data_IF_298168076076
#
_entry.id   IF_298168076076
#
_cell.length_a   1.000
_cell.length_b   1.000
_cell.length_c   1.000
_cell.angle_alpha   90.00
_cell.angle_beta   90.00
_cell.angle_gamma   90.00
#
_symmetry.space_group_name_H-M   'P 1'
#
loop_
_entity.id
_entity.type
_entity.pdbx_description
1 polymer ?
#
# COMPACT_ATOMS: atom_id res chain seq x y z
N UNK A 1 -43.52 -9.30 -6.27
CA UNK A 1 -42.61 -9.78 -5.48
C UNK A 1 -41.57 -8.73 -4.29
N UNK A 2 -41.90 -9.68 -3.63
CA UNK A 2 -41.22 -8.97 -2.10
C UNK A 2 -39.90 -8.83 -1.59
N UNK A 3 -39.18 -7.56 -2.03
CA UNK A 3 -37.87 -7.19 -1.80
C UNK A 3 -37.20 -7.87 -0.38
N UNK A 4 -38.28 -7.50 0.36
CA UNK A 4 -38.05 -7.40 1.64
C UNK A 4 -37.34 -9.24 2.25
N UNK A 5 -37.73 -10.02 0.90
CA UNK A 5 -37.56 -11.45 1.87
C UNK A 5 -35.29 -11.72 1.30
N UNK A 6 -35.22 -11.01 0.08
CA UNK A 6 -34.05 -11.12 -0.49
C UNK A 6 -32.92 -10.29 0.23
N UNK A 7 -33.13 -9.19 1.16
CA UNK A 7 -32.53 -8.88 2.16
C UNK A 7 -32.22 -9.45 3.18
N UNK A 8 -32.92 -10.38 3.28
CA UNK A 8 -32.66 -10.82 4.61
C UNK A 8 -32.22 -12.55 4.54
N UNK A 9 -32.09 -12.71 3.61
CA UNK A 9 -31.76 -14.32 3.12
C UNK A 9 -30.13 -14.38 3.05
N UNK A 10 -29.24 -15.16 3.31
CA UNK A 10 -28.11 -15.07 3.70
C UNK A 10 -27.68 -16.16 2.32
N UNK A 11 -28.77 -16.81 1.45
CA UNK A 11 -27.87 -17.17 -0.07
C UNK A 11 -28.11 -16.09 -1.07
N UNK A 12 -28.92 -15.36 -1.09
CA UNK A 12 -28.61 -14.29 -1.98
C UNK A 12 -27.75 -13.37 -1.66
N UNK A 13 -27.53 -13.11 -0.13
CA UNK A 13 -26.10 -12.37 -0.19
C UNK A 13 -24.57 -12.66 -0.90
N UNK A 14 -24.81 -14.14 -0.39
CA UNK A 14 -23.93 -14.87 -0.83
C UNK A 14 -23.30 -14.80 -2.28
N UNK A 15 -24.65 -15.28 -2.91
CA UNK A 15 -24.93 -14.93 -4.63
C UNK A 15 -24.55 -13.47 -4.89
N UNK A 16 -24.63 -12.42 -4.69
CA UNK A 16 -25.02 -11.37 -4.83
C UNK A 16 -23.48 -10.61 -4.37
N UNK A 17 -22.74 -11.41 -3.21
CA UNK A 17 -21.12 -11.09 -3.43
C UNK A 17 -20.23 -11.62 -4.57
N UNK A 18 -20.66 -13.20 -4.55
CA UNK A 18 -19.76 -13.86 -5.60
C UNK A 18 -19.99 -13.50 -6.70
N UNK A 19 -20.61 -12.81 -7.50
CA UNK A 19 -21.33 -11.69 -8.51
C UNK A 19 -21.03 -10.85 -8.75
N UNK A 20 -20.61 -9.85 -7.34
CA UNK A 20 -19.69 -8.56 -7.15
C UNK A 20 -18.31 -9.08 -7.62
N UNK A 21 -17.99 -9.73 -7.02
CA UNK A 21 -16.34 -10.06 -7.29
C UNK A 21 -15.90 -10.07 -8.60
N UNK A 22 -16.94 -11.23 -9.29
CA UNK A 22 -16.61 -11.39 -10.81
C UNK A 22 -17.16 -10.67 -11.76
N UNK A 23 -18.13 -9.41 -11.30
CA UNK A 23 -18.33 -8.58 -12.15
C UNK A 23 -17.21 -7.06 -11.80
N UNK A 24 -16.98 -6.69 -10.80
CA UNK A 24 -15.93 -6.10 -10.17
C UNK A 24 -14.44 -6.22 -10.90
N UNK A 25 -14.17 -7.58 -11.32
CA UNK A 25 -13.28 -8.29 -11.49
C UNK A 25 -13.23 -7.92 -13.24
N UNK A 26 -14.53 -8.19 -13.85
CA UNK A 26 -14.57 -8.11 -15.57
C UNK A 26 -14.40 -6.81 -15.91
N UNK A 27 -15.36 -5.79 -14.71
CA UNK A 27 -14.98 -4.30 -15.42
C UNK A 27 -13.65 -3.77 -15.00
N UNK A 28 -12.60 -4.62 -14.09
CA UNK A 28 -11.47 -3.74 -14.18
C UNK A 28 -10.78 -4.62 -15.08
N UNK A 29 -10.65 -5.96 -15.77
CA UNK A 29 -10.22 -6.68 -16.83
C UNK A 29 -10.71 -5.92 -18.13
N UNK A 30 -11.78 -5.66 -18.31
CA UNK A 30 -12.24 -4.67 -19.49
C UNK A 30 -10.90 -3.23 -19.68
N UNK A 31 -11.17 -2.60 -18.01
CA UNK A 31 -10.66 -1.19 -18.12
C UNK A 31 -9.09 -1.54 -19.04
N UNK A 32 -8.10 -2.18 -18.53
CA UNK A 32 -6.91 -2.96 -18.88
C UNK A 32 -6.64 -3.59 -20.15
N UNK A 33 -7.97 -4.22 -20.43
CA UNK A 33 -8.64 -4.99 -22.16
C UNK A 33 -7.79 -3.39 -23.04
N UNK A 34 -8.79 -2.96 -22.87
CA UNK A 34 -9.09 -1.47 -23.56
C UNK A 34 -7.88 -0.47 -23.33
N UNK A 35 -7.48 -0.34 -22.63
CA UNK A 35 -6.05 0.67 -22.41
C UNK A 35 -4.92 -0.15 -22.87
N UNK A 36 -4.67 -1.64 -23.19
CA UNK A 36 -4.14 -2.52 -24.26
C UNK A 36 -4.10 -2.40 -25.25
N UNK A 37 -5.11 -2.87 -26.01
CA UNK A 37 -5.87 -2.42 -27.32
C UNK A 37 -5.41 -1.19 -28.01
N UNK A 38 -5.69 0.28 -26.85
CA UNK A 38 -5.52 1.22 -27.27
C UNK A 38 -3.91 1.42 -27.29
N UNK A 39 -2.94 1.41 -26.71
CA UNK A 39 -1.48 1.24 -26.52
C UNK A 39 -1.28 0.82 -27.76
N UNK A 40 -1.45 -0.43 -28.18
CA UNK A 40 -1.00 -1.59 -29.21
C UNK A 40 -1.56 -1.21 -30.44
N UNK A 41 -2.54 -0.35 -30.84
CA UNK A 41 -2.72 -0.04 -31.76
C UNK A 41 -3.92 -0.90 -33.00
N UNK A 42 -4.77 -1.22 -32.06
CA UNK A 42 -5.84 -2.25 -32.44
C UNK A 42 -7.02 -1.43 -33.18
N UNK A 43 -7.41 -0.28 -33.15
CA UNK A 43 -7.73 0.17 -33.62
C UNK A 43 -7.53 1.10 -34.69
N UNK A 44 -6.25 1.09 -35.26
CA UNK A 44 -5.90 2.01 -36.33
C UNK A 44 -5.25 1.21 -37.37
N UNK A 45 -4.68 -0.19 -36.63
CA UNK A 45 -3.51 -0.80 -37.38
C UNK A 45 -4.89 -2.27 -38.21
N UNK A 46 -4.61 -3.01 -39.38
CA UNK A 46 -5.10 -4.49 -39.29
C UNK A 46 -4.52 -5.68 -38.74
N UNK A 47 -5.72 -6.33 -38.55
CA UNK A 47 -5.07 -7.69 -37.61
C UNK A 47 -4.00 -8.41 -38.09
N UNK A 48 -3.65 -8.33 -39.21
CA UNK A 48 -2.83 -8.76 -39.80
C UNK A 48 -1.49 -8.20 -39.80
N UNK A 49 -0.98 -6.95 -39.68
CA UNK A 49 0.07 -5.90 -39.23
C UNK A 49 0.17 -6.26 -37.73
N UNK A 50 -0.60 -6.44 -37.12
CA UNK A 50 -0.50 -6.68 -35.36
C UNK A 50 0.28 -7.80 -35.39
N UNK A 51 0.03 -8.98 -35.48
CA UNK A 51 -0.10 -10.10 -35.94
C UNK A 51 1.69 -10.21 -36.35
N UNK A 52 1.97 -9.57 -37.53
CA UNK A 52 3.07 -10.00 -38.26
C UNK A 52 4.55 -9.55 -37.22
N UNK A 53 3.76 -7.92 -36.94
CA UNK A 53 4.54 -7.38 -35.98
C UNK A 53 5.08 -8.09 -34.77
N UNK A 54 4.34 -9.00 -33.99
CA UNK A 54 4.54 -9.59 -32.61
C UNK A 54 5.16 -11.11 -32.77
N UNK A 55 4.83 -11.68 -34.38
CA UNK A 55 5.57 -12.82 -34.66
C UNK A 55 7.17 -12.17 -35.06
N UNK A 56 7.20 -11.07 -35.28
CA UNK A 56 8.55 -10.94 -35.55
C UNK A 56 9.50 -10.29 -34.09
N UNK A 57 9.05 -10.18 -33.21
CA UNK A 57 9.57 -9.97 -32.00
C UNK A 57 9.77 -10.68 -31.83
N UNK A 58 8.39 -12.28 -31.80
CA UNK A 58 9.22 -13.57 -31.13
C UNK A 58 9.79 -13.85 -32.12
N UNK A 59 9.95 -14.27 -33.01
CA UNK A 59 11.22 -14.77 -33.83
C UNK A 59 12.33 -13.80 -33.59
N UNK A 60 13.07 -13.01 -33.56
CA UNK A 60 13.68 -12.10 -33.23
C UNK A 60 13.86 -12.33 -31.91
N UNK A 61 13.94 -12.26 -30.64
CA UNK A 61 13.76 -13.09 -29.32
C UNK A 61 14.29 -14.48 -29.78
N UNK A 62 13.92 -15.50 -29.88
CA UNK A 62 14.05 -17.32 -30.25
C UNK A 62 15.94 -17.01 -30.89
N UNK A 63 15.57 -16.03 -32.01
CA UNK A 63 16.65 -16.15 -33.05
C UNK A 63 18.10 -15.47 -31.74
N UNK A 64 17.56 -15.04 -31.51
CA UNK A 64 18.86 -14.33 -30.08
C UNK A 64 19.27 -15.28 -28.95
N UNK A 65 18.29 -16.07 -29.18
CA UNK A 65 17.90 -17.17 -27.73
C UNK A 65 18.96 -18.61 -28.49
N UNK A 66 19.04 -19.02 -29.21
CA UNK A 66 19.30 -20.19 -30.59
C UNK A 66 20.79 -19.55 -30.70
N UNK A 67 21.40 -18.12 -31.16
CA UNK A 67 22.85 -17.73 -31.23
C UNK A 67 23.53 -18.14 -29.93
N UNK A 68 23.20 -17.34 -28.96
CA UNK A 68 23.51 -17.50 -27.68
C UNK A 68 23.57 -18.63 -26.89
N UNK A 69 22.95 -19.70 -27.43
CA UNK A 69 23.15 -21.10 -26.89
C UNK A 69 24.04 -21.51 -27.76
N UNK A 70 24.11 -21.53 -28.94
CA UNK A 70 25.12 -22.18 -29.87
C UNK A 70 26.57 -22.06 -29.03
N UNK A 71 26.83 -20.28 -28.88
CA UNK A 71 28.06 -19.73 -28.65
C UNK A 71 28.44 -20.26 -27.31
N UNK A 72 27.86 -20.56 -26.52
CA UNK A 72 28.02 -20.72 -24.94
C UNK A 72 27.81 -22.14 -24.37
N UNK A 73 26.93 -23.13 -25.23
CA UNK A 73 26.57 -24.29 -24.85
C UNK A 73 26.83 -25.26 -25.90
N UNK A 74 27.65 -25.81 -26.66
CA UNK A 74 28.03 -26.09 -27.99
C UNK A 74 27.27 -27.60 -28.05
N UNK A 75 26.94 -28.56 -26.90
CA UNK A 75 26.61 -29.43 -27.10
C UNK A 75 25.47 -29.72 -27.43
N UNK A 76 24.36 -28.63 -27.35
CA UNK A 76 23.10 -28.62 -27.32
C UNK A 76 22.51 -28.81 -28.81
N UNK A 77 21.88 -29.59 -28.83
CA UNK A 77 21.19 -30.14 -30.14
C UNK A 77 19.82 -29.18 -30.38
N UNK A 78 19.91 -28.17 -31.05
CA UNK A 78 19.11 -27.09 -31.13
C UNK A 78 18.22 -27.31 -32.08
N UNK A 79 19.10 -27.97 -33.27
CA UNK A 79 18.05 -28.61 -34.10
C UNK A 79 16.25 -29.28 -33.64
N UNK A 80 16.89 -30.07 -33.35
CA UNK A 80 15.95 -31.39 -32.68
C UNK A 80 14.81 -30.61 -31.54
N UNK A 81 15.39 -29.39 -30.61
CA UNK A 81 14.57 -28.59 -29.62
C UNK A 81 13.20 -28.58 -30.76
N UNK A 82 13.80 -27.85 -31.96
CA UNK A 82 12.58 -26.75 -32.53
C UNK A 82 11.86 -27.80 -33.93
N UNK A 83 12.31 -28.89 -34.31
CA UNK A 83 11.07 -30.11 -34.59
C UNK A 83 9.93 -29.78 -34.97
N UNK A 84 9.17 -30.19 -33.95
CA UNK A 84 7.74 -29.62 -33.86
C UNK A 84 7.45 -28.66 -33.57
N UNK A 85 7.73 -27.61 -34.26
CA UNK A 85 7.56 -26.24 -33.63
C UNK A 85 6.96 -25.16 -34.97
N UNK A 86 6.06 -24.31 -35.41
CA UNK A 86 6.23 -23.41 -36.50
C UNK A 86 7.19 -22.70 -36.86
N UNK A 87 8.37 -22.45 -35.95
CA UNK A 87 9.76 -22.00 -36.62
C UNK A 87 10.65 -22.96 -37.01
N UNK A 88 10.56 -22.46 -38.36
CA UNK A 88 11.67 -22.77 -39.39
C UNK A 88 12.88 -21.86 -39.17
N UNK A 89 14.16 -22.39 -39.39
CA UNK A 89 15.38 -21.71 -39.27
C UNK A 89 16.97 -22.18 -39.81
N UNK A 90 17.36 -21.72 -40.54
CA UNK A 90 18.85 -21.52 -40.75
C UNK A 90 19.73 -20.84 -40.22
N UNK A 91 21.10 -20.71 -40.11
CA UNK A 91 22.05 -20.05 -39.42
C UNK A 91 23.31 -20.39 -40.12
N UNK A 92 23.61 -19.24 -40.40
CA UNK A 92 25.22 -19.28 -41.26
C UNK A 92 26.74 -18.18 -40.43
N UNK A 93 26.95 -18.83 -40.50
CA UNK A 93 28.46 -17.91 -39.90
C UNK A 93 28.99 -16.96 -41.49
N UNK A 94 29.42 -15.91 -41.32
CA UNK A 94 30.13 -15.23 -41.97
C UNK A 94 29.26 -15.29 -43.51
N UNK A 95 28.09 -15.05 -43.46
CA UNK A 95 26.80 -15.31 -44.29
C UNK A 95 27.16 -16.01 -45.83
N UNK A 96 27.88 -17.18 -45.38
CA UNK A 96 28.11 -18.01 -46.07
C UNK A 96 28.44 -19.58 -46.29
N UNK A 97 28.57 -19.82 -44.10
CA UNK A 97 28.89 -21.09 -43.92
C UNK A 97 27.45 -21.76 -43.15
N UNK A 98 27.18 -22.51 -43.57
CA UNK A 98 26.27 -23.01 -43.47
C UNK A 98 26.51 -23.84 -41.84
N UNK A 99 25.85 -23.33 -40.88
CA UNK A 99 26.35 -23.70 -39.22
C UNK A 99 25.23 -25.10 -39.07
N UNK A 100 24.06 -25.10 -38.81
CA UNK A 100 23.33 -25.69 -38.57
C UNK A 100 21.42 -25.39 -38.98
N UNK A 101 20.17 -26.26 -38.85
CA UNK A 101 19.10 -25.28 -39.39
C UNK A 101 18.42 -26.62 -39.21
N UNK A 102 16.48 -26.12 -38.72
CA UNK A 102 15.62 -27.20 -38.82
C UNK A 102 14.57 -27.88 -39.72
N UNK A 103 14.88 -27.43 -41.04
CA UNK A 103 14.09 -27.71 -42.28
C UNK A 103 13.46 -26.71 -42.57
N UNK A 104 14.53 -25.79 -43.21
CA UNK A 104 14.14 -25.10 -44.07
C UNK A 104 14.51 -25.84 -45.91
N UNK A 105 13.58 -25.70 -46.57
CA UNK A 105 14.18 -25.94 -47.95
C UNK A 105 14.73 -24.85 -48.50
N UNK A 106 16.13 -24.94 -49.15
CA UNK A 106 16.91 -24.04 -49.82
C UNK A 106 15.96 -23.20 -50.97
N UNK A 107 14.98 -23.80 -51.46
CA UNK A 107 13.91 -23.19 -52.33
C UNK A 107 13.05 -21.95 -51.52
N UNK A 108 12.81 -21.90 -50.49
CA UNK A 108 11.97 -21.25 -49.34
C UNK A 108 12.68 -19.66 -49.12
N UNK A 109 11.60 -18.91 -49.73
CA UNK A 109 11.62 -17.43 -48.91
C UNK A 109 12.09 -17.03 -48.14
N UNK A 110 12.50 -16.50 -46.90
CA UNK A 110 12.58 -16.56 -45.77
C UNK A 110 11.48 -15.45 -45.57
N UNK A 111 10.74 -15.56 -44.27
CA UNK A 111 9.87 -14.61 -43.92
C UNK A 111 10.83 -13.09 -43.21
N UNK A 112 11.84 -13.51 -42.53
CA UNK A 112 12.91 -12.78 -42.03
C UNK A 112 14.18 -13.43 -42.15
N UNK A 113 15.13 -12.43 -42.06
CA UNK A 113 16.96 -12.19 -41.64
C UNK A 113 17.14 -11.26 -40.81
N UNK A 114 17.85 -12.17 -39.72
CA UNK A 114 18.02 -11.57 -38.57
C UNK A 114 19.88 -11.48 -38.75
N UNK A 115 21.01 -10.69 -38.29
CA UNK A 115 21.85 -10.23 -38.20
C UNK A 115 22.52 -10.44 -36.48
N UNK A 116 23.44 -11.13 -36.32
CA UNK A 116 23.73 -11.27 -34.50
C UNK A 116 25.77 -11.44 -34.54
N UNK A 117 25.48 -10.58 -33.36
CA UNK A 117 27.59 -10.96 -33.97
C UNK A 117 27.35 -11.20 -32.31
N UNK A 118 28.88 -12.01 -32.59
CA UNK A 118 29.41 -12.60 -31.82
C UNK A 118 29.90 -12.29 -29.94
N UNK A 119 30.35 -10.93 -30.08
CA UNK A 119 30.81 -10.30 -29.28
C UNK A 119 29.39 -9.30 -28.48
N UNK A 120 28.28 -9.66 -29.15
CA UNK A 120 26.95 -9.36 -28.34
C UNK A 120 26.62 -10.60 -27.07
N UNK A 121 27.42 -11.13 -27.08
CA UNK A 121 27.20 -12.75 -26.23
C UNK A 121 28.17 -13.21 -25.51
N UNK A 122 29.28 -13.23 -26.08
CA UNK A 122 30.90 -13.48 -25.35
C UNK A 122 31.65 -12.02 -25.62
N UNK A 123 32.80 -12.09 -24.38
CA UNK A 123 33.81 -11.02 -24.17
C UNK A 123 34.70 -11.47 -25.36
N UNK A 124 34.66 -12.10 -26.43
CA UNK A 124 35.71 -12.87 -26.98
C UNK A 124 35.94 -11.37 -28.14
N UNK A 125 37.53 -11.33 -28.93
CA UNK A 125 37.56 -10.41 -29.94
C UNK A 125 37.02 -10.77 -30.95
N UNK A 126 36.49 -12.10 -30.97
CA UNK A 126 36.39 -12.36 -32.59
C UNK A 126 35.28 -12.01 -32.95
N UNK A 127 35.33 -11.04 -34.35
CA UNK A 127 33.62 -10.86 -34.67
C UNK A 127 32.68 -11.28 -35.97
N UNK A 128 32.76 -12.75 -35.54
CA UNK A 128 32.12 -13.79 -36.80
C UNK A 128 30.88 -12.90 -36.29
N UNK A 129 30.02 -12.86 -37.87
CA UNK A 129 28.65 -12.79 -38.02
C UNK A 129 28.08 -13.69 -37.85
N UNK A 130 26.30 -13.83 -37.51
CA UNK A 130 25.66 -14.96 -37.06
C UNK A 130 24.43 -14.12 -37.92
N UNK A 131 24.22 -15.14 -39.28
CA UNK A 131 23.04 -14.64 -39.92
C UNK A 131 21.83 -15.85 -39.67
N UNK A 132 20.50 -15.51 -39.15
CA UNK A 132 19.77 -16.22 -39.24
C UNK A 132 18.38 -16.30 -39.81
N UNK A 133 18.40 -16.90 -40.86
CA UNK A 133 16.93 -16.88 -41.59
C UNK A 133 15.84 -17.90 -41.16
N UNK A 134 14.53 -17.02 -41.51
CA UNK A 134 13.62 -17.38 -40.21
C UNK A 134 12.60 -17.55 -41.07
N UNK A 135 11.88 -18.83 -41.20
CA UNK A 135 10.53 -18.63 -42.22
C UNK A 135 9.68 -19.69 -40.51
N UNK A 136 7.87 -18.73 -40.38
CA UNK A 136 6.97 -19.24 -39.73
C UNK A 136 6.12 -19.56 -40.51
N UNK A 137 5.97 -21.00 -39.90
CA UNK A 137 4.25 -21.68 -40.80
C UNK A 137 3.41 -21.09 -40.29
N UNK A 138 2.71 -20.08 -40.76
CA UNK A 138 1.27 -19.62 -40.53
C UNK A 138 -0.05 -20.44 -40.84
N UNK A 139 0.51 -21.48 -41.39
CA UNK A 139 -0.82 -22.14 -40.97
C UNK A 139 -0.82 -22.85 -39.21
N UNK A 140 -0.11 -22.50 -39.23
CA UNK A 140 0.24 -23.19 -37.50
C UNK A 140 -0.44 -24.71 -37.41
N UNK A 141 0.14 -25.77 -37.86
CA UNK A 141 -0.10 -26.90 -37.78
C UNK A 141 0.18 -27.76 -36.68
N UNK A 142 1.24 -26.94 -35.42
CA UNK A 142 1.54 -27.09 -34.29
C UNK A 142 1.21 -26.42 -33.18
N UNK A 143 1.24 -26.93 -31.85
CA UNK A 143 0.47 -26.23 -31.20
C UNK A 143 1.60 -25.34 -30.19
N UNK A 144 2.24 -24.23 -30.42
CA UNK A 144 3.49 -23.31 -29.70
C UNK A 144 2.88 -22.21 -29.58
N UNK A 145 3.95 -21.34 -29.27
CA UNK A 145 4.07 -20.02 -28.83
C UNK A 145 3.26 -18.98 -29.52
N UNK A 146 3.85 -19.57 -31.38
CA UNK A 146 3.14 -18.97 -32.18
C UNK A 146 2.06 -19.11 -32.61
N UNK A 147 1.23 -20.28 -32.65
CA UNK A 147 -0.17 -20.28 -32.92
C UNK A 147 -0.73 -19.92 -31.49
N UNK A 148 -0.31 -19.64 -30.47
CA UNK A 148 -1.06 -19.45 -29.25
C UNK A 148 -0.91 -17.55 -29.63
N UNK A 149 0.02 -16.99 -29.31
CA UNK A 149 0.03 -15.63 -29.91
C UNK A 149 -1.11 -15.33 -30.78
N UNK A 150 -1.02 -16.08 -32.05
CA UNK A 150 -1.69 -15.50 -32.89
C UNK A 150 -3.00 -15.51 -32.81
N UNK A 151 -3.43 -16.60 -32.09
CA UNK A 151 -4.88 -16.85 -31.73
C UNK A 151 -5.71 -16.13 -30.91
N UNK A 152 -4.87 -15.50 -29.57
CA UNK A 152 -5.09 -14.49 -28.71
C UNK A 152 -4.95 -13.01 -29.16
N UNK A 153 -4.32 -12.40 -30.18
CA UNK A 153 -4.63 -11.39 -31.14
C UNK A 153 -5.71 -11.31 -31.81
N UNK A 154 -6.01 -12.49 -32.22
CA UNK A 154 -7.49 -12.93 -33.12
C UNK A 154 -8.34 -12.36 -32.09
N UNK A 155 -8.52 -13.11 -31.33
CA UNK A 155 -9.54 -13.13 -30.11
C UNK A 155 -9.84 -11.58 -29.87
N UNK A 156 -8.19 -10.88 -29.31
CA UNK A 156 -8.35 -9.66 -28.87
C UNK A 156 -8.44 -8.54 -29.65
N UNK A 157 -8.52 -8.86 -30.89
CA UNK A 157 -9.02 -8.48 -32.30
C UNK A 157 -10.58 -8.11 -32.31
N UNK A 158 -10.90 -9.42 -32.42
CA UNK A 158 -12.51 -9.33 -32.67
C UNK A 158 -12.84 -9.03 -31.42
N UNK A 159 -12.72 -8.74 -29.96
CA UNK A 159 -12.88 -8.44 -28.90
C UNK A 159 -12.89 -6.65 -28.73
N UNK A 160 -12.31 -6.37 -29.83
CA UNK A 160 -12.05 -4.75 -29.43
C UNK A 160 -13.28 -3.68 -29.33
N UNK A 161 -13.87 -4.03 -29.57
CA UNK A 161 -15.88 -2.97 -29.42
C UNK A 161 -16.59 -3.56 -28.47
N UNK A 162 -16.56 -5.14 -28.08
CA UNK A 162 -16.85 -5.66 -26.94
C UNK A 162 -16.61 -5.49 -25.68
N UNK A 163 -15.76 -5.26 -25.45
CA UNK A 163 -14.55 -4.74 -24.49
C UNK A 163 -15.34 -3.73 -23.46
N UNK A 164 -15.58 -2.61 -24.15
CA UNK A 164 -16.73 -1.60 -23.72
C UNK A 164 -17.62 -2.13 -23.28
N UNK A 165 -18.76 -2.59 -23.98
CA UNK A 165 -20.21 -2.70 -24.04
C UNK A 165 -20.08 -3.72 -22.78
N UNK A 166 -19.04 -4.78 -22.39
CA UNK A 166 -19.11 -5.89 -20.92
C UNK A 166 -18.37 -5.16 -19.90
N UNK A 167 -17.90 -4.11 -20.28
CA UNK A 167 -16.89 -3.40 -19.17
C UNK A 167 -18.31 -2.39 -18.69
N UNK A 168 -19.01 -2.04 -19.22
CA UNK A 168 -20.15 -0.89 -18.60
C UNK A 168 -21.42 -1.56 -18.00
N UNK A 169 -21.98 -3.00 -18.71
CA UNK A 169 -22.49 -3.43 -17.80
C UNK A 169 -21.85 -4.44 -16.93
N UNK A 170 -20.92 -4.91 -16.77
CA UNK A 170 -20.22 -5.41 -15.73
C UNK A 170 -19.83 -4.38 -14.62
N UNK A 171 -19.65 -3.05 -14.54
CA UNK A 171 -19.80 -2.07 -13.36
C UNK A 171 -21.14 -1.67 -13.25
N UNK A 172 -22.49 -1.81 -14.12
CA UNK A 172 -23.31 -1.24 -13.41
C UNK A 172 -23.94 -2.89 -12.39
N UNK A 173 -23.70 -4.11 -12.86
CA UNK A 173 -24.33 -5.06 -12.53
C UNK A 173 -23.10 -5.06 -10.90
N UNK A 174 -22.04 -4.51 -11.16
CA UNK A 174 -21.22 -4.46 -9.84
C UNK A 174 -21.64 -3.52 -8.47
N UNK A 175 -21.97 -2.40 -9.36
CA UNK A 175 -22.73 -1.37 -8.46
C UNK A 175 -24.22 -1.88 -7.80
N UNK A 176 -24.90 -2.74 -8.54
CA UNK A 176 -26.13 -3.00 -8.13
C UNK A 176 -25.89 -3.98 -7.33
N UNK A 177 -25.45 -5.28 -7.20
CA UNK A 177 -24.82 -5.77 -6.36
C UNK A 177 -24.00 -5.07 -4.71
N UNK A 178 -23.11 -4.34 -5.17
CA UNK A 178 -22.44 -3.97 -3.92
C UNK A 178 -23.73 -2.88 -3.00
N UNK A 179 -24.62 -2.22 -3.67
CA UNK A 179 -25.82 -1.48 -3.46
C UNK A 179 -26.70 -2.43 -2.64
N UNK A 180 -27.17 -3.64 -3.52
CA UNK A 180 -28.06 -4.68 -2.23
C UNK A 180 -27.04 -5.40 -1.16
N UNK A 181 -25.86 -5.26 -1.57
CA UNK A 181 -25.35 -6.13 -0.40
C UNK A 181 -25.34 -4.68 1.19
N UNK A 182 -25.02 -3.40 0.65
CA UNK A 182 -25.12 -2.20 1.54
C UNK A 182 -26.62 -2.49 2.34
N UNK A 183 -27.79 -2.55 1.39
CA UNK A 183 -28.96 -2.76 2.23
C UNK A 183 -28.99 -3.91 2.93
N UNK A 184 -28.48 -5.16 2.46
CA UNK A 184 -28.67 -6.29 3.03
C UNK A 184 -28.02 -6.19 4.81
N UNK A 185 -26.85 -5.59 4.30
CA UNK A 185 -25.69 -5.62 5.82
C UNK A 185 -26.51 -5.24 7.22
N UNK A 186 -26.42 -6.34 7.97
CA UNK A 186 -27.28 -6.38 8.88
C UNK A 186 -28.50 -6.74 9.63
N UNK A 187 -29.03 -7.12 8.54
CA UNK A 187 -30.52 -7.63 8.14
C UNK A 187 -30.67 -9.58 8.25
N UNK A 188 -31.30 -9.93 9.11
CA UNK A 188 -31.46 -11.53 9.29
C UNK A 188 -32.82 -11.62 9.17
N UNK A 189 -32.67 -13.65 8.29
CA UNK A 189 -34.16 -13.78 8.21
C UNK A 189 -34.52 -14.28 9.44
N UNK A 190 -35.78 -14.19 9.83
CA UNK A 190 -36.71 -14.18 11.89
C UNK A 190 -36.04 -13.17 12.73
N UNK A 191 -35.42 -12.06 12.04
CA UNK A 191 -34.90 -10.72 13.37
C UNK A 191 -35.21 -9.34 11.92
N UNK A 192 -35.65 -8.81 12.54
CA UNK A 192 -36.28 -7.66 12.19
C UNK A 192 -35.39 -6.56 12.80
N UNK A 193 -34.71 -7.06 13.89
CA UNK A 193 -33.43 -5.62 14.45
C UNK A 193 -32.67 -6.02 13.91
N UNK A 194 -31.82 -5.14 13.50
CA UNK A 194 -30.63 -5.19 13.06
C UNK A 194 -29.43 -5.65 13.65
N UNK A 195 -28.77 -6.68 13.68
CA UNK A 195 -27.97 -7.39 13.70
C UNK A 195 -26.18 -7.18 13.94
N UNK A 196 -25.98 -7.10 14.76
CA UNK A 196 -24.54 -6.76 14.80
C UNK A 196 -23.46 -8.31 14.92
N UNK A 197 -24.05 -9.31 14.36
CA UNK A 197 -23.50 -10.40 14.46
C UNK A 197 -22.99 -10.95 13.17
N UNK A 198 -21.56 -11.52 12.89
CA UNK A 198 -20.73 -12.15 11.93
C UNK A 198 -19.62 -11.18 11.56
N UNK A 199 -19.77 -10.39 10.44
CA UNK A 199 -18.42 -9.60 9.66
C UNK A 199 -19.01 -8.30 10.62
N UNK A 200 -19.42 -7.92 11.30
CA UNK A 200 -19.96 -6.65 12.29
C UNK A 200 -19.76 -6.72 13.62
N UNK A 201 -19.00 -7.87 13.85
CA UNK A 201 -18.53 -8.25 15.20
C UNK A 201 -17.03 -7.93 15.56
N UNK A 202 -16.02 -8.35 14.04
CA UNK A 202 -14.96 -7.44 13.29
C UNK A 202 -15.09 -6.51 14.02
N UNK A 203 -13.65 -5.96 14.86
CA UNK A 203 -12.95 -4.94 14.77
C UNK A 203 -12.75 -3.76 13.99
N UNK A 204 -13.55 -2.58 14.06
CA UNK A 204 -13.15 -1.79 12.41
C UNK A 204 -11.95 -1.49 12.29
N UNK A 205 -11.49 -1.55 12.96
CA UNK A 205 -9.38 -1.23 12.96
C UNK A 205 -8.91 -2.24 12.23
N UNK A 206 -9.48 -3.59 12.96
CA UNK A 206 -8.51 -4.54 12.04
C UNK A 206 -8.74 -4.92 10.25
N UNK A 207 -10.28 -4.89 10.10
CA UNK A 207 -10.23 -4.46 8.97
C UNK A 207 -9.85 -3.10 8.04
N UNK A 208 -9.44 -1.77 8.51
CA UNK A 208 -8.84 -1.06 8.28
C UNK A 208 -7.52 -1.23 8.25
N UNK A 209 -6.69 -2.04 9.24
CA UNK A 209 -5.14 -2.41 8.65
C UNK A 209 -5.20 -3.39 7.80
N UNK A 210 -6.23 -4.71 7.67
CA UNK A 210 -6.15 -5.23 6.55
C UNK A 210 -6.84 -4.89 5.30
N UNK A 211 -7.28 -3.91 5.18
CA UNK A 211 -7.27 -3.34 3.82
C UNK A 211 -6.60 -2.47 3.18
N UNK A 212 -5.10 -1.81 4.22
CA UNK A 212 -4.26 -1.11 3.85
C UNK A 212 -2.76 -2.16 3.58
N UNK A 213 -3.21 -2.94 4.61
CA UNK A 213 -1.82 -3.95 4.06
C UNK A 213 -2.03 -4.98 2.87
N UNK A 214 -3.53 -5.14 2.23
CA UNK A 214 -3.88 -5.17 0.39
C UNK A 214 -3.28 -4.14 -0.15
N UNK A 215 -3.70 -3.09 -0.10
CA UNK A 215 -3.28 -1.62 -0.96
C UNK A 215 -1.95 -1.78 -1.08
N UNK A 216 -1.51 -2.18 0.52
CA UNK A 216 0.15 -1.65 0.65
C UNK A 216 1.22 -2.57 -0.29
N UNK A 217 0.44 -3.69 -0.35
CA UNK A 217 1.26 -5.41 -1.38
C UNK A 217 0.37 -4.40 -2.67
N UNK A 218 -0.78 -4.16 -2.92
CA UNK A 218 -0.80 -4.80 -4.43
C UNK A 218 0.43 -2.71 -4.96
N UNK A 219 0.30 -1.97 -4.00
CA UNK A 219 1.10 -0.80 -5.01
C UNK A 219 2.76 -0.83 -4.90
N UNK A 220 3.16 -2.08 -3.91
CA UNK A 220 4.92 -2.55 -3.79
C UNK A 220 4.79 -3.50 -5.32
N UNK A 221 3.74 -4.32 -5.24
CA UNK A 221 3.75 -4.92 -6.56
C UNK A 221 3.70 -4.28 -7.84
N UNK A 222 3.03 -3.39 -8.06
CA UNK A 222 3.17 -2.50 -9.17
C UNK A 222 4.27 -1.79 -9.42
N UNK A 223 5.02 -1.30 -8.40
CA UNK A 223 5.90 -0.70 -8.52
C UNK A 223 7.33 -1.31 -8.44
N UNK A 224 7.57 -2.50 -8.09
CA UNK A 224 8.65 -3.60 -8.47
C UNK A 224 8.42 -4.21 -9.50
N UNK A 225 6.68 -3.97 -10.27
CA UNK A 225 6.50 -4.63 -11.66
C UNK A 225 7.14 -3.36 -12.82
N UNK A 226 7.16 -2.56 -12.14
CA UNK A 226 8.08 -1.48 -13.12
C UNK A 226 9.42 -1.36 -13.93
N UNK A 227 10.22 -2.54 -14.06
CA UNK A 227 11.10 -3.76 -14.53
C UNK A 227 10.52 -4.84 -14.83
N UNK A 228 9.88 -5.48 -14.28
CA UNK A 228 9.70 -6.83 -14.24
C UNK A 228 7.89 -7.75 -14.64
N UNK A 229 6.71 -7.26 -15.61
CA UNK A 229 6.01 -7.43 -16.18
C UNK A 229 6.20 -8.82 -17.05
N UNK A 230 7.37 -9.55 -17.32
CA UNK A 230 7.38 -10.36 -18.21
C UNK A 230 7.16 -12.02 -17.24
N UNK A 231 6.88 -11.78 -15.75
CA UNK A 231 6.90 -13.00 -14.83
C UNK A 231 5.38 -13.42 -14.79
N UNK A 232 5.15 -14.73 -14.85
CA UNK A 232 3.39 -15.03 -14.49
C UNK A 232 3.38 -14.72 -13.31
N UNK A 233 4.00 -14.99 -11.99
CA UNK A 233 3.94 -14.86 -10.95
C UNK A 233 3.80 -13.26 -10.35
N UNK A 234 4.53 -12.35 -11.24
CA UNK A 234 3.72 -10.92 -11.21
C UNK A 234 2.34 -10.68 -11.20
N UNK A 235 1.97 -11.13 -13.03
CA UNK A 235 0.37 -10.61 -13.16
C UNK A 235 -0.56 -11.57 -12.06
N UNK A 236 0.02 -13.01 -11.56
CA UNK A 236 -0.49 -13.65 -10.77
C UNK A 236 -0.74 -13.25 -9.11
N UNK A 237 0.03 -12.25 -8.75
CA UNK A 237 0.49 -11.47 -7.42
C UNK A 237 -0.89 -10.37 -7.54
N UNK A 238 -0.61 -9.22 -8.51
CA UNK A 238 -1.62 -8.42 -8.97
C UNK A 238 -3.04 -8.57 -8.87
N UNK A 239 -3.22 -9.80 -9.40
CA UNK A 239 -5.00 -10.42 -9.69
C UNK A 239 -5.61 -10.80 -8.28
N UNK A 240 -4.61 -11.83 -7.82
CA UNK A 240 -5.00 -12.22 -6.69
C UNK A 240 -4.90 -10.85 -5.16
N UNK A 241 -3.89 -9.80 -5.49
CA UNK A 241 -4.33 -8.89 -4.30
C UNK A 241 -5.14 -7.96 -4.95
N UNK A 242 -5.72 -8.12 -5.84
CA UNK A 242 -6.67 -6.82 -6.27
C UNK A 242 -8.12 -7.67 -5.70
N UNK A 243 -8.57 -8.71 -6.10
CA UNK A 243 -9.51 -10.00 -5.08
C UNK A 243 -9.05 -9.64 -4.15
N UNK A 244 -8.54 -9.89 -3.40
CA UNK A 244 -8.42 -9.50 -1.94
C UNK A 244 -8.47 -8.16 -1.66
N UNK A 245 -8.47 -7.55 -2.12
CA UNK A 245 -8.52 -5.83 -1.70
C UNK A 245 -9.96 -5.86 -2.20
N UNK A 246 -10.73 -6.29 -3.05
CA UNK A 246 -12.23 -6.24 -3.09
C UNK A 246 -13.25 -7.25 -2.00
N UNK A 247 -12.80 -8.09 -1.97
CA UNK A 247 -13.32 -9.01 -0.59
C UNK A 247 -13.26 -8.04 0.78
N UNK A 248 -11.81 -7.49 1.10
CA UNK A 248 -11.96 -7.01 2.22
C UNK A 248 -12.54 -5.82 1.84
N UNK A 249 -11.79 -4.95 0.89
CA UNK A 249 -13.20 -4.02 0.83
C UNK A 249 -14.43 -3.72 1.01
N UNK A 250 -14.95 -4.49 0.36
CA UNK A 250 -15.85 -5.26 0.92
C UNK A 250 -16.82 -5.64 2.09
N UNK A 251 -15.91 -6.40 2.95
CA UNK A 251 -16.41 -6.73 4.38
C UNK A 251 -16.56 -5.43 5.01
N UNK A 252 -15.11 -4.25 4.61
CA UNK A 252 -15.30 -3.07 4.92
C UNK A 252 -16.42 -2.05 5.58
N UNK A 253 -16.67 -2.20 3.88
CA UNK A 253 -17.85 -0.87 3.74
C UNK A 253 -19.53 -1.96 4.47
N UNK A 254 -19.65 -3.14 4.65
CA UNK A 254 -20.27 -3.92 4.81
C UNK A 254 -20.08 -2.98 6.66
N UNK A 255 -19.44 -4.09 7.09
CA UNK A 255 -19.43 -3.73 8.60
C UNK A 255 -19.24 -1.89 8.89
N UNK A 256 -19.24 -1.27 7.67
CA UNK A 256 -19.21 0.07 8.06
C UNK A 256 -20.90 0.62 8.01
N UNK A 257 -21.24 0.31 7.02
CA UNK A 257 -22.88 0.17 6.79
C UNK A 257 -23.81 -0.42 8.21
N UNK A 258 -23.42 -1.61 8.42
CA UNK A 258 -24.08 -1.80 9.61
C UNK A 258 -23.67 -1.18 11.10
N UNK A 259 -22.67 -0.56 11.38
CA UNK A 259 -22.89 0.54 12.38
C UNK A 259 -23.22 1.48 12.08
N UNK A 260 -23.21 2.49 10.93
CA UNK A 260 -24.33 3.25 10.36
C UNK A 260 -25.70 3.32 10.62
N UNK A 261 -25.97 2.05 10.53
CA UNK A 261 -27.65 1.72 10.93
C UNK A 261 -27.89 1.38 12.17
N UNK A 262 -26.71 1.37 13.09
CA UNK A 262 -26.78 1.02 14.50
C UNK A 262 -27.13 2.30 15.11
N UNK A 263 -26.25 3.11 14.40
CA UNK A 263 -26.11 4.61 15.54
C UNK A 263 -25.35 4.83 16.30
N UNK A 264 -24.62 4.10 16.21
CA UNK A 264 -22.94 3.79 16.75
C UNK A 264 -21.60 3.74 16.21
N UNK A 265 -21.31 4.77 14.97
CA UNK A 265 -20.47 4.60 14.34
C UNK A 265 -18.74 4.58 15.26
N UNK A 266 -18.89 4.92 16.12
CA UNK A 266 -17.59 5.47 16.91
C UNK A 266 -17.49 4.39 18.25
N UNK A 267 -18.76 4.49 19.07
CA UNK A 267 -18.22 3.79 20.34
C UNK A 267 -17.49 2.39 20.50
N UNK A 268 -17.26 1.61 18.79
CA UNK A 268 -16.66 0.54 19.45
C UNK A 268 -15.76 0.30 18.21
N UNK A 269 -14.60 1.58 18.44
CA UNK A 269 -13.25 1.58 17.65
C UNK A 269 -12.36 1.70 18.53
N UNK A 270 -10.89 0.81 18.32
CA UNK A 270 -10.23 0.91 19.11
C UNK A 270 -9.43 2.05 19.71
N UNK A 271 -9.71 2.78 18.88
CA UNK A 271 -9.33 4.57 18.37
C UNK A 271 -9.98 5.19 19.62
N UNK A 272 -11.19 4.81 19.86
CA UNK A 272 -12.02 5.24 20.89
C UNK A 272 -11.86 4.56 22.25
N UNK A 273 -11.76 3.33 22.07
CA UNK A 273 -11.47 2.70 23.22
C UNK A 273 -9.75 3.42 24.00
N UNK A 274 -8.61 3.89 23.16
CA UNK A 274 -7.67 4.13 23.46
C UNK A 274 -7.34 5.35 24.35
N UNK A 275 -8.75 5.90 23.39
CA UNK A 275 -8.59 7.60 24.06
C UNK A 275 -9.28 7.93 24.98
N UNK A 276 -10.19 6.94 25.50
CA UNK A 276 -10.79 6.86 26.80
C UNK A 276 -9.99 6.04 27.78
N UNK A 277 -9.16 4.99 27.21
CA UNK A 277 -8.07 5.03 28.40
C UNK A 277 -7.12 5.91 28.89
N UNK A 278 -6.91 6.77 27.64
CA UNK A 278 -5.83 7.46 27.90
C UNK A 278 -6.64 8.88 29.21
N UNK A 279 -7.41 9.47 28.62
CA UNK A 279 -8.24 10.28 29.56
C UNK A 279 -8.59 9.85 30.62
N UNK A 280 -9.10 8.28 30.99
CA UNK A 280 -8.85 7.78 32.30
C UNK A 280 -7.21 8.22 32.81
N UNK A 281 -5.83 7.64 32.50
CA UNK A 281 -5.15 7.45 32.51
C UNK A 281 -4.55 9.72 33.03
N UNK A 282 -4.53 10.30 32.49
CA UNK A 282 -4.39 11.64 32.55
C UNK A 282 -5.14 11.87 33.71
N UNK A 283 -6.74 11.43 33.85
CA UNK A 283 -7.32 11.58 35.05
C UNK A 283 -6.77 11.72 36.11
N UNK A 284 -6.57 10.15 36.48
CA UNK A 284 -5.79 9.75 37.40
C UNK A 284 -4.68 9.97 38.08
N UNK A 285 -3.57 10.69 36.97
CA UNK A 285 -2.51 11.40 37.07
C UNK A 285 -2.36 12.51 37.47
N UNK A 286 -3.53 13.29 36.53
CA UNK A 286 -3.94 14.56 37.38
C UNK A 286 -5.11 14.83 38.78
N UNK A 287 -5.34 14.00 38.72
CA UNK A 287 -6.26 14.07 40.45
C UNK A 287 -5.45 13.62 41.45
N UNK A 288 -3.81 12.21 41.26
CA UNK A 288 -2.63 12.67 42.10
C UNK A 288 -2.10 13.30 42.51
N UNK A 289 -2.04 14.31 41.12
CA UNK A 289 -1.19 15.35 41.52
C UNK A 289 -1.53 16.49 42.27
N UNK A 290 -2.69 16.51 41.90
CA UNK A 290 -4.24 17.28 42.89
C UNK A 290 -4.17 17.02 44.33
N UNK A 291 -3.83 16.18 44.72
CA UNK A 291 -4.03 16.22 46.11
C UNK A 291 -2.18 16.17 46.62
N UNK A 292 -1.20 15.45 45.75
CA UNK A 292 0.23 16.19 46.21
C UNK A 292 -0.01 17.65 46.37
N UNK A 293 -0.80 18.00 45.88
CA UNK A 293 -0.43 20.14 45.73
C UNK A 293 -0.91 20.57 46.49
N UNK A 294 -2.28 19.56 47.43
CA UNK A 294 -3.25 20.21 48.17
C UNK A 294 -2.28 19.77 49.66
N UNK A 295 -1.62 18.83 49.94
CA UNK A 295 -0.89 18.29 51.08
C UNK A 295 0.12 19.14 51.39
N UNK A 296 0.60 19.32 50.77
CA UNK A 296 1.68 20.55 50.77
C UNK A 296 1.39 21.74 51.36
N UNK A 297 2.70 22.17 52.78
CA UNK A 297 2.97 23.35 53.19
C UNK A 297 3.12 24.54 51.89
N UNK A 298 2.65 25.62 52.19
CA UNK A 298 3.05 26.80 50.88
C UNK A 298 4.37 26.88 50.43
N UNK A 299 5.49 26.91 51.60
CA UNK A 299 6.88 26.75 51.53
C UNK A 299 6.86 25.46 50.17
N UNK A 300 6.68 24.77 50.49
CA UNK A 300 6.99 23.24 49.52
C UNK A 300 6.43 23.55 48.30
N UNK A 301 4.90 24.00 48.25
CA UNK A 301 4.68 24.50 46.99
C UNK A 301 5.54 24.97 45.81
N UNK A 302 6.23 26.90 46.69
CA UNK A 302 6.58 27.59 46.18
C UNK A 302 8.22 26.93 45.46
N UNK A 303 8.90 25.85 47.01
CA UNK A 303 10.08 25.16 46.07
C UNK A 303 9.80 24.46 45.22
N UNK A 304 8.92 23.42 44.76
CA UNK A 304 8.31 22.52 43.68
C UNK A 304 8.22 23.46 42.76
N UNK A 305 7.24 24.39 42.85
CA UNK A 305 6.99 25.10 41.20
C UNK A 305 8.19 25.62 40.89
N UNK A 306 9.23 26.50 41.60
CA UNK A 306 10.34 26.68 41.02
C UNK A 306 11.23 25.25 40.44
N UNK A 307 11.23 24.34 41.20
CA UNK A 307 11.91 23.36 40.66
C UNK A 307 10.90 22.96 39.36
N UNK A 308 9.65 22.66 38.76
CA UNK A 308 9.31 22.69 37.88
C UNK A 308 9.72 23.38 36.87
N UNK A 309 9.78 24.82 37.05
CA UNK A 309 10.36 25.92 36.55
C UNK A 309 11.58 26.03 35.84
N UNK A 310 12.41 25.05 36.76
CA UNK A 310 13.82 25.64 36.48
C UNK A 310 14.21 24.04 35.99
N UNK A 311 13.39 23.03 35.99
CA UNK A 311 13.35 21.88 35.04
C UNK A 311 12.83 22.44 33.58
N UNK A 312 11.58 22.84 33.52
CA UNK A 312 10.84 23.24 32.01
C UNK A 312 12.54 23.94 31.25
N UNK A 313 12.39 25.22 31.83
CA UNK A 313 13.73 25.75 31.23
C UNK A 313 15.27 24.61 30.97
N UNK A 314 15.66 23.76 31.57
CA UNK A 314 16.50 22.91 31.28
C UNK A 314 16.43 21.68 30.15
N UNK A 315 15.07 21.85 30.33
CA UNK A 315 14.54 20.51 28.71
C UNK A 315 14.38 21.35 27.68
N UNK A 316 14.26 22.32 27.44
CA UNK A 316 13.91 23.78 26.53
C UNK A 316 15.55 23.90 26.19
N UNK A 317 16.49 24.11 26.65
CA UNK A 317 17.56 24.23 27.02
C UNK A 317 17.94 23.32 25.78
N UNK A 318 18.13 21.67 26.23
CA UNK A 318 18.16 20.17 25.59
C UNK A 318 17.46 20.20 24.33
N UNK A 319 16.84 21.00 24.02
CA UNK A 319 15.88 20.73 22.55
C UNK A 319 16.02 21.89 21.75
N UNK A 320 16.59 23.01 22.44
CA UNK A 320 16.82 24.20 21.45
C UNK A 320 18.29 24.82 20.73
N UNK A 321 19.04 24.59 21.68
CA UNK A 321 20.81 25.29 21.62
C UNK A 321 21.47 24.50 21.62
N UNK A 322 22.14 23.81 20.64
CA UNK A 322 23.57 23.05 20.55
C UNK A 322 24.74 23.76 20.63
N UNK A 323 24.96 24.84 21.15
CA UNK A 323 26.19 25.45 21.33
C UNK A 323 26.64 26.78 22.30
N UNK A 324 26.26 26.35 23.58
CA UNK A 324 26.10 27.74 24.35
C UNK A 324 26.86 27.45 26.13
N UNK A 325 28.00 26.75 26.12
CA UNK A 325 28.64 26.72 27.38
C UNK A 325 28.87 27.71 28.37
N UNK A 326 29.39 28.84 27.52
CA UNK A 326 29.06 30.20 28.72
C UNK A 326 27.55 30.52 29.05
N UNK A 327 26.23 30.36 28.25
CA UNK A 327 25.11 30.54 28.88
C UNK A 327 24.53 29.81 30.01
N UNK A 328 25.49 28.47 30.28
CA UNK A 328 24.82 27.95 31.24
C UNK A 328 25.38 27.93 32.93
N UNK A 329 26.50 28.69 32.48
CA UNK A 329 27.42 28.97 33.56
C UNK A 329 26.41 30.69 34.43
N UNK A 330 26.52 31.04 33.11
CA UNK A 330 25.54 32.52 33.73
C UNK A 330 23.98 32.34 34.18
N UNK A 331 23.29 31.58 33.46
CA UNK A 331 22.15 31.04 33.97
C UNK A 331 21.94 30.53 35.62
N UNK A 332 23.26 29.82 35.25
CA UNK A 332 23.09 28.66 36.85
C UNK A 332 23.41 29.95 38.13
N UNK A 333 24.22 30.64 37.50
CA UNK A 333 24.53 31.73 38.84
C UNK A 333 23.05 32.90 39.08
N UNK A 334 22.47 33.15 38.01
CA UNK A 334 21.14 33.70 37.81
C UNK A 334 20.55 33.08 38.90
N UNK A 335 20.42 31.68 38.65
CA UNK A 335 19.13 30.57 39.44
C UNK A 335 19.70 30.34 41.02
N UNK A 336 21.37 30.74 40.88
CA UNK A 336 21.56 30.49 42.29
C UNK A 336 21.30 31.51 42.82
N UNK A 337 21.57 33.02 42.28
CA UNK A 337 20.89 34.05 43.21
C UNK A 337 19.21 34.48 43.56
N UNK A 338 18.53 34.05 42.20
CA UNK A 338 17.34 34.23 42.40
C UNK A 338 16.40 33.04 43.53
N UNK A 339 16.29 31.95 43.47
CA UNK A 339 15.95 30.85 44.59
C UNK A 339 16.21 31.53 45.90
N UNK A 340 17.77 31.81 46.50
CA UNK A 340 17.49 32.23 47.66
C UNK A 340 17.04 33.55 47.80
N UNK A 341 16.35 34.70 46.95
CA UNK A 341 15.72 35.76 46.92
C UNK A 341 14.31 35.26 47.24
N UNK A 342 13.94 34.88 46.61
CA UNK A 342 12.45 34.50 46.33
C UNK A 342 11.79 33.36 47.26
N UNK A 343 12.83 32.61 47.38
CA UNK A 343 12.70 31.65 49.17
C UNK A 343 12.47 32.74 50.67
N UNK A 344 13.64 33.84 50.31
CA UNK A 344 13.55 34.94 51.22
C UNK A 344 12.13 35.53 51.30
N UNK A 345 12.01 35.99 50.29
CA UNK A 345 10.74 37.22 50.49
C UNK A 345 9.45 36.39 50.51
N UNK A 346 9.28 34.75 50.09
CA UNK A 346 8.40 33.80 50.70
C UNK A 346 8.36 33.70 52.07
N UNK A 347 9.50 33.92 52.36
CA UNK A 347 9.45 33.48 53.83
C UNK A 347 9.04 34.60 55.20
N UNK A 348 9.40 36.36 54.35
CA UNK A 348 8.89 37.21 54.86
C UNK A 348 7.09 36.90 54.69
N UNK A 349 7.02 37.13 53.85
CA UNK A 349 5.64 37.30 53.17
C UNK A 349 4.56 35.97 54.38
N UNK A 350 5.55 35.06 54.34
CA UNK A 350 4.38 33.84 55.65
C UNK A 350 5.07 34.64 57.16
N UNK A 351 5.91 34.99 57.31
CA UNK A 351 5.86 36.08 58.51
C UNK A 351 4.91 36.95 58.72
N UNK A 352 4.95 38.00 57.73
CA UNK A 352 3.88 39.11 57.58
C UNK A 352 2.38 38.43 57.93
N UNK A 353 2.32 37.36 57.13
CA UNK A 353 1.19 36.53 57.11
C UNK A 353 0.66 36.08 58.14
N UNK A 354 1.27 35.64 59.24
CA UNK A 354 1.46 34.75 60.08
C UNK A 354 0.98 36.03 60.82
N UNK A 355 1.71 37.73 61.49
CA UNK A 355 1.66 38.44 62.14
C UNK A 355 0.25 39.28 62.06
N UNK A 356 0.19 39.47 61.39
CA UNK A 356 -1.28 39.82 60.33
C UNK A 356 -2.42 38.67 61.42
N UNK A 357 -2.38 37.41 60.94
CA UNK A 357 -3.12 36.85 61.68
C UNK A 357 -3.26 36.53 63.05
N UNK A 358 -2.21 36.91 63.94
CA UNK A 358 -1.97 36.79 64.93
C UNK A 358 -3.13 38.24 65.39
N UNK A 359 -2.43 39.38 65.23
CA UNK A 359 -3.13 40.75 65.50
C UNK A 359 -4.57 41.15 65.13
N UNK A 360 -5.47 39.63 63.84
CA UNK A 360 -6.39 39.24 63.76
C UNK A 360 -7.19 39.05 64.93
N UNK A 361 -6.45 37.71 65.39
CA UNK A 361 -7.11 36.90 66.46
C UNK A 361 -6.77 38.17 67.88
N UNK A 362 -6.41 38.86 67.79
CA UNK A 362 -6.73 40.43 69.27
C UNK A 362 -5.37 40.24 70.32
N UNK A 363 -4.16 39.69 69.39
CA UNK A 363 -3.38 39.54 70.27
C UNK A 363 -2.29 40.83 69.88
N UNK A 364 -2.60 42.27 70.31
CA UNK A 364 -1.83 43.43 70.26
C UNK A 364 -0.49 43.59 70.71
N UNK A 365 -0.08 42.04 71.80
CA UNK A 365 1.39 42.00 72.26
C UNK A 365 2.75 41.51 71.03
N UNK A 366 1.63 41.08 70.33
CA UNK A 366 2.78 40.22 69.09
C UNK A 366 3.34 41.45 67.76
N UNK A 367 4.82 41.43 67.73
CA UNK A 367 5.60 42.36 67.30
C UNK A 367 6.41 41.22 66.40
N UNK A 368 6.16 41.54 65.57
CA UNK A 368 6.67 41.12 64.14
C UNK A 368 8.42 41.93 63.94
N UNK A 369 9.27 40.63 64.09
CA UNK A 369 10.57 41.00 64.26
C UNK A 369 10.99 41.57 62.42
N UNK A 370 10.85 42.89 62.46
CA UNK A 370 11.16 43.93 60.74
C UNK A 370 12.50 44.00 60.61
N UNK A 371 13.65 43.20 61.68
CA UNK A 371 15.04 44.09 61.57
C UNK A 371 15.41 43.49 60.41
N UNK A 372 15.58 42.20 59.81
CA UNK A 372 16.16 41.50 58.52
C UNK A 372 14.95 41.87 57.30
N UNK A 373 13.95 42.47 57.27
CA UNK A 373 12.89 42.60 56.62
C UNK A 373 13.75 44.01 55.11
N UNK A 374 13.66 43.31 53.92
CA UNK A 374 14.15 44.49 53.30
C UNK A 374 13.18 45.80 52.95
N UNK A 375 13.92 47.02 53.37
CA UNK A 375 13.41 48.16 53.09
C UNK A 375 13.23 48.81 55.30
N UNK A 376 14.01 47.84 55.89
CA UNK A 376 13.65 48.48 57.45
C UNK A 376 14.61 49.35 57.56
#
# INVERSE_FOLDING_TARGET
MNVKHWTHSLLAKTIAFFLLVVTACTAAGCVLGAVILVQEGFYTRSEEQIVQEQLYYMAQSESRGIVRDHLLFQELNIPETYENTNFRFELFADDSERVFGNIMDASETPDYKFVFHSSEFTNDQDLTSYTMLVKIDKSFPFSDGYSTISGLLHFAYSMRYAVYVIGIFSAFLAIACFVFLMFAAGRREGREEISAVGLAAIPFDLLTGLLLLAAFIDVSAVSNSYFMLHDVASVAVLVLGFIAALVVGTAYCMNFAVRVKLGGWWKNTVVFRLVVFAGRALRTIGTGLSALFRSLPLIWKTVLALFAIAGLELLSFGMFYYDASWLLIARFLEWLLLIPAILYLALVLLKLQKGSEALAAGDLSYQVDTGRMFWD
#
